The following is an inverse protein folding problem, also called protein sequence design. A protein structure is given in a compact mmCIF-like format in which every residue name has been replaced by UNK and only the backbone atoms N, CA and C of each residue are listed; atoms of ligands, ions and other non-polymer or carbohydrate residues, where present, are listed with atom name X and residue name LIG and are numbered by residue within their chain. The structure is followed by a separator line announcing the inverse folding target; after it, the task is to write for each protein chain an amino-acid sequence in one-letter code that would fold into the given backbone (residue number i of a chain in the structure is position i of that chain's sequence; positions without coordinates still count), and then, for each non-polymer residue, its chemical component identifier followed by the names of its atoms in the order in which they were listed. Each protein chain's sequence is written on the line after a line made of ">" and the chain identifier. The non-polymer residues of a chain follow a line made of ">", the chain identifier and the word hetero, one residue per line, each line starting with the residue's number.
data_IF_490516700831
#
_entry.id   IF_490516700831
#
_cell.length_a   1.000
_cell.length_b   1.000
_cell.length_c   1.000
_cell.angle_alpha   90.00
_cell.angle_beta   90.00
_cell.angle_gamma   90.00
#
_symmetry.space_group_name_H-M   'P 1'
#
loop_
_entity.id
_entity.type
_entity.pdbx_description
1 polymer ?
#
# COMPACT_ATOMS: atom_id res chain seq x y z
N UNK A 1 44.53 10.42 -5.61
CA UNK A 1 43.21 9.57 -5.89
C UNK A 1 42.34 9.04 -4.69
N UNK A 2 42.76 9.17 -3.68
CA UNK A 2 41.81 9.19 -2.24
C UNK A 2 41.32 10.11 -1.41
N UNK A 3 41.32 11.20 -2.00
CA UNK A 3 40.91 12.10 -0.79
C UNK A 3 39.40 12.42 -1.61
N UNK A 4 39.14 12.36 -2.94
CA UNK A 4 37.67 12.44 -3.41
C UNK A 4 36.41 11.86 -3.00
N UNK A 5 36.93 10.64 -2.56
CA UNK A 5 35.97 9.27 -2.06
C UNK A 5 35.30 9.78 -0.51
N UNK A 6 36.12 10.77 0.56
CA UNK A 6 36.28 10.76 1.72
C UNK A 6 34.96 12.13 2.10
N UNK A 7 35.06 12.69 1.16
CA UNK A 7 34.25 14.12 1.30
C UNK A 7 32.89 13.95 0.54
N UNK A 8 32.93 13.12 -0.16
CA UNK A 8 31.17 12.47 -0.54
C UNK A 8 30.51 11.85 0.70
N UNK A 9 31.33 11.04 1.56
CA UNK A 9 30.58 10.60 2.18
C UNK A 9 30.29 12.11 3.79
N UNK A 10 30.81 13.20 3.88
CA UNK A 10 30.92 14.23 4.46
C UNK A 10 29.88 14.84 4.07
N UNK A 11 29.92 15.24 2.90
CA UNK A 11 28.65 16.00 2.20
C UNK A 11 27.15 14.94 2.18
N UNK A 12 27.05 13.84 2.62
CA UNK A 12 25.96 13.32 2.78
C UNK A 12 25.59 13.78 4.72
N UNK A 13 26.62 13.19 5.00
CA UNK A 13 26.21 13.72 6.38
C UNK A 13 26.44 15.07 6.77
N UNK A 14 26.33 16.45 5.89
CA UNK A 14 26.51 17.61 6.03
C UNK A 14 25.30 18.18 5.41
N UNK A 15 24.17 17.31 5.29
CA UNK A 15 23.08 17.92 4.74
C UNK A 15 22.18 17.72 6.03
N UNK A 16 23.06 17.05 7.24
CA UNK A 16 21.84 16.67 8.05
C UNK A 16 22.33 17.54 9.19
N UNK A 17 23.07 19.01 9.14
CA UNK A 17 22.18 20.03 10.25
C UNK A 17 21.54 21.27 9.80
N UNK A 18 20.28 21.51 10.68
CA UNK A 18 19.39 21.85 10.71
C UNK A 18 18.20 21.26 9.73
N UNK A 19 17.35 20.51 10.35
CA UNK A 19 16.24 20.04 10.89
C UNK A 19 16.30 20.29 12.24
N UNK A 20 15.97 21.48 12.86
CA UNK A 20 15.85 21.96 14.00
C UNK A 20 14.45 21.08 14.65
N UNK A 21 13.38 20.51 13.90
CA UNK A 21 12.46 19.52 14.40
C UNK A 21 12.87 18.55 15.33
N UNK A 22 12.81 17.95 16.28
CA UNK A 22 12.55 16.41 16.63
C UNK A 22 12.15 15.57 16.16
N UNK A 23 10.90 15.35 15.57
CA UNK A 23 9.99 14.53 15.42
C UNK A 23 9.60 14.21 13.87
N UNK A 24 10.88 15.22 13.28
CA UNK A 24 11.14 15.12 11.25
C UNK A 24 11.07 13.57 10.80
N UNK A 25 12.13 12.67 11.22
CA UNK A 25 12.31 11.28 10.95
C UNK A 25 10.83 10.71 10.95
N UNK A 26 10.08 10.95 12.21
CA UNK A 26 8.70 10.15 12.37
C UNK A 26 7.66 10.85 11.43
N UNK A 27 8.04 11.95 11.17
CA UNK A 27 6.91 12.63 10.25
C UNK A 27 7.06 12.17 8.38
N UNK A 28 8.27 12.10 8.08
CA UNK A 28 8.64 11.56 7.11
C UNK A 28 8.29 10.11 7.09
N UNK A 29 8.31 9.23 7.93
CA UNK A 29 7.74 7.69 8.35
C UNK A 29 6.59 7.57 8.14
N UNK A 30 5.45 8.73 8.94
CA UNK A 30 4.09 8.73 8.43
C UNK A 30 3.73 9.26 6.93
N UNK A 31 4.26 9.85 6.46
CA UNK A 31 3.95 10.48 5.01
C UNK A 31 4.76 9.04 4.12
N UNK A 32 5.37 8.27 4.51
CA UNK A 32 5.42 7.01 3.60
C UNK A 32 4.17 6.17 3.87
N UNK A 33 3.89 6.10 4.83
CA UNK A 33 2.81 4.98 5.88
C UNK A 33 1.64 5.66 4.81
N UNK A 34 0.97 6.82 4.57
CA UNK A 34 -0.18 7.27 3.95
C UNK A 34 0.12 7.14 2.95
N UNK A 35 1.22 7.30 2.05
CA UNK A 35 1.07 6.91 0.45
C UNK A 35 1.16 5.69 0.14
N UNK A 36 1.62 4.74 0.96
CA UNK A 36 1.31 3.41 1.16
C UNK A 36 0.26 2.80 1.16
N UNK A 37 -0.61 3.51 2.44
CA UNK A 37 -2.15 3.08 2.65
C UNK A 37 -3.18 3.78 1.91
N UNK A 38 -2.75 4.49 0.93
CA UNK A 38 -3.49 4.99 -0.30
C UNK A 38 -3.45 4.28 -1.48
N UNK A 39 -2.26 3.58 -1.65
CA UNK A 39 -2.19 2.98 -2.86
C UNK A 39 -2.66 1.32 -2.46
N UNK A 40 -2.95 1.29 -1.36
CA UNK A 40 -3.96 -0.46 -0.45
C UNK A 40 -4.86 0.41 -0.56
N UNK A 41 -5.40 1.43 -0.82
CA UNK A 41 -6.92 1.39 -0.53
C UNK A 41 -7.39 1.69 -2.05
N UNK A 42 -6.55 2.35 -2.41
CA UNK A 42 -7.18 2.32 -3.77
C UNK A 42 -6.35 1.80 -5.11
N UNK A 43 -6.03 1.20 -4.79
CA UNK A 43 -4.89 0.22 -6.17
C UNK A 43 -5.77 -0.04 -7.04
N UNK A 44 -5.67 -0.56 -7.74
CA UNK A 44 -6.66 -1.68 -9.07
C UNK A 44 -6.40 -3.10 -8.60
N UNK A 45 -7.75 -3.61 -8.84
CA UNK A 45 -8.49 -4.75 -8.79
C UNK A 45 -7.58 -5.80 -9.75
N UNK A 46 -7.31 -7.20 -9.36
CA UNK A 46 -6.97 -8.03 -10.37
C UNK A 46 -7.86 -7.86 -11.99
N UNK A 47 -6.87 -7.85 -13.01
CA UNK A 47 -7.34 -7.94 -14.42
C UNK A 47 -7.12 -8.99 -15.23
N UNK A 48 -7.93 -9.81 -15.34
CA UNK A 48 -7.45 -10.93 -16.38
C UNK A 48 -8.21 -10.94 -17.86
N UNK A 49 -6.90 -10.98 -18.88
CA UNK A 49 -7.35 -10.77 -19.95
C UNK A 49 -7.79 -12.16 -20.86
N UNK A 50 -9.43 -12.36 -20.36
CA UNK A 50 -10.17 -13.28 -21.36
C UNK A 50 -9.71 -13.56 -22.58
N UNK A 51 -9.65 -12.65 -23.50
CA UNK A 51 -9.57 -12.44 -24.96
C UNK A 51 -8.87 -13.31 -25.06
N UNK A 52 -7.28 -13.32 -24.64
CA UNK A 52 -6.16 -14.20 -25.09
C UNK A 52 -6.40 -15.61 -24.91
N UNK A 53 -7.44 -15.79 -23.57
CA UNK A 53 -7.54 -17.42 -23.76
C UNK A 53 -8.94 -17.65 -24.52
N UNK A 54 -9.92 -16.54 -25.02
CA UNK A 54 -10.69 -17.12 -26.03
C UNK A 54 -10.16 -17.31 -27.60
N UNK A 55 -8.92 -16.19 -28.05
CA UNK A 55 -8.00 -16.95 -29.03
C UNK A 55 -7.76 -18.13 -28.91
N UNK A 56 -7.31 -18.88 -28.17
CA UNK A 56 -6.37 -20.33 -27.72
C UNK A 56 -7.78 -21.14 -28.20
N UNK A 57 -9.22 -21.15 -27.56
CA UNK A 57 -10.28 -21.66 -28.50
C UNK A 57 -10.62 -21.22 -30.03
N UNK A 58 -10.43 -20.09 -30.20
CA UNK A 58 -10.35 -19.90 -31.76
C UNK A 58 -9.40 -20.80 -32.76
N UNK A 59 -8.16 -20.54 -32.40
CA UNK A 59 -7.04 -21.61 -33.05
C UNK A 59 -7.18 -22.77 -32.59
N UNK A 60 -8.06 -23.53 -31.67
CA UNK A 60 -8.35 -24.96 -31.82
C UNK A 60 -9.69 -25.29 -32.27
N UNK A 61 -10.47 -24.08 -32.93
CA UNK A 61 -12.03 -24.53 -33.50
C UNK A 61 -11.10 -24.46 -35.20
N UNK A 62 -10.18 -23.64 -35.51
CA UNK A 62 -9.51 -23.79 -36.97
C UNK A 62 -9.19 -25.44 -36.77
N UNK A 63 -8.49 -26.26 -35.94
CA UNK A 63 -8.14 -27.10 -36.11
C UNK A 63 -8.94 -28.15 -35.77
N UNK A 64 -10.09 -28.20 -35.33
CA UNK A 64 -11.41 -28.63 -35.75
C UNK A 64 -11.73 -29.18 -37.21
N UNK A 65 -12.44 -27.75 -37.36
CA UNK A 65 -12.76 -27.58 -39.29
C UNK A 65 -11.96 -28.21 -39.92
N UNK A 66 -10.63 -27.95 -39.62
CA UNK A 66 -10.04 -28.53 -40.75
C UNK A 66 -9.79 -30.21 -40.84
N UNK A 67 -10.46 -31.24 -39.44
CA UNK A 67 -10.41 -32.32 -39.22
C UNK A 67 -12.02 -32.51 -39.71
N UNK A 68 -13.04 -31.89 -40.06
CA UNK A 68 -14.47 -32.13 -40.43
C UNK A 68 -14.79 -33.53 -41.05
N UNK A 69 -15.55 -34.53 -40.73
CA UNK A 69 -15.76 -35.37 -41.59
C UNK A 69 -16.97 -34.86 -42.83
N UNK A 70 -17.65 -33.65 -42.46
CA UNK A 70 -18.70 -33.11 -43.35
C UNK A 70 -18.35 -32.52 -44.72
N UNK A 71 -18.14 -32.99 -45.28
CA UNK A 71 -17.85 -32.32 -46.92
C UNK A 71 -18.01 -31.02 -47.85
N UNK A 72 -19.24 -30.90 -47.08
CA UNK A 72 -20.41 -29.90 -47.74
C UNK A 72 -19.54 -28.42 -46.96
N UNK A 73 -19.62 -28.57 -45.47
CA UNK A 73 -18.89 -27.90 -44.73
C UNK A 73 -17.71 -27.26 -44.51
N UNK A 74 -16.69 -29.00 -44.87
CA UNK A 74 -15.63 -28.76 -45.26
C UNK A 74 -15.61 -27.44 -46.68
N UNK A 75 -16.34 -27.74 -47.64
CA UNK A 75 -16.17 -27.01 -48.81
C UNK A 75 -16.46 -25.79 -48.56
N UNK A 76 -17.18 -25.18 -47.63
CA UNK A 76 -17.93 -23.57 -47.37
C UNK A 76 -16.52 -23.08 -46.60
N UNK A 77 -15.67 -23.82 -45.89
CA UNK A 77 -14.73 -23.67 -44.93
C UNK A 77 -13.24 -23.36 -45.87
N UNK A 78 -12.85 -24.39 -46.99
CA UNK A 78 -11.85 -24.53 -47.93
C UNK A 78 -11.31 -23.11 -48.27
N UNK A 79 -12.20 -22.20 -48.86
CA UNK A 79 -11.34 -20.99 -49.01
C UNK A 79 -11.31 -19.91 -47.96
N UNK A 80 -12.05 -20.09 -46.53
CA UNK A 80 -11.37 -19.42 -45.36
C UNK A 80 -9.86 -19.99 -45.17
N UNK A 81 -9.90 -20.85 -45.09
CA UNK A 81 -8.84 -21.72 -44.34
C UNK A 81 -8.00 -21.82 -45.15
N UNK A 82 -7.60 -21.84 -46.92
CA UNK A 82 -6.97 -22.04 -47.98
C UNK A 82 -5.02 -21.99 -47.09
N UNK A 83 -4.93 -20.64 -46.99
CA UNK A 83 -3.59 -20.63 -46.77
C UNK A 83 -3.05 -21.34 -45.32
N UNK A 84 -3.70 -21.33 -44.63
CA UNK A 84 -3.75 -22.79 -43.08
C UNK A 84 -4.04 -23.93 -43.53
N UNK A 85 -4.31 -24.53 -44.83
CA UNK A 85 -4.48 -25.87 -45.34
C UNK A 85 -3.18 -26.03 -46.16
N UNK A 86 -2.51 -25.21 -46.93
CA UNK A 86 -1.51 -25.31 -47.00
C UNK A 86 -0.23 -25.75 -46.66
N UNK A 87 0.10 -24.75 -45.30
CA UNK A 87 0.70 -24.94 -44.60
C UNK A 87 0.89 -26.18 -43.82
N UNK A 88 -0.56 -26.27 -43.43
CA UNK A 88 -1.09 -27.64 -42.57
C UNK A 88 -2.09 -27.77 -43.34
N UNK A 89 -1.65 -29.11 -43.76
CA UNK A 89 -2.22 -30.21 -44.00
C UNK A 89 -3.40 -31.23 -43.36
N UNK A 90 -4.38 -31.82 -43.10
CA UNK A 90 -5.04 -32.14 -42.33
C UNK A 90 -4.85 -33.72 -42.37
N UNK A 91 -4.80 -34.48 -41.71
CA UNK A 91 -4.74 -36.14 -41.03
C UNK A 91 -5.73 -36.15 -43.14
N UNK A 92 -4.63 -37.25 -43.66
CA UNK A 92 -5.72 -38.00 -44.84
C UNK A 92 -6.13 -38.93 -44.55
N UNK A 93 -5.70 -40.14 -43.73
CA UNK A 93 -6.53 -41.39 -43.45
C UNK A 93 -7.87 -41.17 -42.92
N UNK A 94 -8.92 -41.28 -43.40
CA UNK A 94 -10.06 -41.19 -42.62
C UNK A 94 -10.27 -41.51 -40.97
N UNK A 95 -9.84 -42.33 -40.98
CA UNK A 95 -9.98 -42.61 -39.48
C UNK A 95 -9.67 -42.13 -38.65
N UNK A 96 -7.53 -41.65 -38.56
CA UNK A 96 -7.44 -40.78 -37.81
C UNK A 96 -7.53 -39.31 -37.92
N UNK A 97 -8.13 -38.89 -39.25
CA UNK A 97 -9.31 -37.62 -39.36
C UNK A 97 -10.29 -37.92 -38.42
N UNK A 98 -11.24 -38.86 -38.13
CA UNK A 98 -11.87 -38.97 -37.21
C UNK A 98 -11.52 -38.73 -35.86
N UNK A 99 -10.49 -39.42 -35.69
CA UNK A 99 -9.63 -39.26 -34.15
C UNK A 99 -9.54 -38.37 -33.66
N UNK A 100 -8.66 -37.54 -34.69
CA UNK A 100 -8.31 -35.94 -34.67
C UNK A 100 -9.25 -34.76 -33.92
N UNK A 101 -10.67 -35.02 -35.24
CA UNK A 101 -11.43 -34.50 -35.10
C UNK A 101 -12.38 -34.50 -33.57
N UNK A 102 -12.62 -35.88 -33.35
CA UNK A 102 -13.28 -35.79 -31.94
C UNK A 102 -12.12 -35.51 -30.51
N UNK A 103 -10.87 -35.70 -30.30
CA UNK A 103 -9.91 -35.54 -29.81
C UNK A 103 -10.16 -33.66 -29.20
N UNK A 104 -10.08 -33.78 -30.42
CA UNK A 104 -9.88 -31.54 -30.49
C UNK A 104 -10.91 -30.96 -29.85
N UNK A 105 -12.58 -31.91 -30.42
CA UNK A 105 -13.33 -31.34 -29.95
C UNK A 105 -13.60 -31.38 -28.20
N UNK A 106 -13.09 -32.99 -27.98
CA UNK A 106 -12.72 -32.73 -26.08
C UNK A 106 -11.76 -31.47 -25.74
N UNK A 107 -10.89 -31.90 -26.23
CA UNK A 107 -10.02 -30.74 -26.02
C UNK A 107 -10.64 -29.01 -25.91
N UNK A 108 -11.10 -29.01 -27.39
CA UNK A 108 -11.89 -27.34 -27.17
C UNK A 108 -13.21 -27.42 -25.72
N UNK A 109 -13.47 -28.50 -25.32
CA UNK A 109 -14.62 -28.35 -24.05
C UNK A 109 -13.85 -28.39 -23.12
N UNK A 110 -13.23 -29.10 -23.32
CA UNK A 110 -11.95 -28.65 -21.72
C UNK A 110 -11.44 -27.57 -21.48
N UNK A 111 -10.99 -26.59 -22.73
CA UNK A 111 -10.33 -24.70 -22.36
C UNK A 111 -11.59 -24.21 -22.10
N UNK A 112 -12.82 -24.58 -22.70
CA UNK A 112 -13.64 -23.59 -22.44
C UNK A 112 -14.20 -23.41 -20.84
N UNK A 113 -14.16 -25.15 -20.10
CA UNK A 113 -14.45 -25.03 -18.94
C UNK A 113 -13.80 -24.31 -18.21
N UNK A 114 -11.87 -24.43 -18.09
CA UNK A 114 -11.22 -24.03 -17.72
C UNK A 114 -11.13 -22.36 -18.05
N UNK A 115 -11.71 -21.56 -19.08
CA UNK A 115 -11.79 -20.17 -19.03
C UNK A 115 -12.80 -20.14 -17.93
N UNK A 116 -14.42 -20.70 -17.68
CA UNK A 116 -15.30 -20.50 -16.87
C UNK A 116 -14.75 -20.44 -15.29
N UNK A 117 -13.91 -21.40 -15.66
CA UNK A 117 -13.26 -21.89 -13.96
C UNK A 117 -12.49 -20.65 -13.55
N UNK A 118 -11.79 -19.96 -14.46
CA UNK A 118 -11.20 -18.55 -14.15
C UNK A 118 -11.46 -17.52 -14.16
N UNK A 119 -12.96 -17.57 -14.79
CA UNK A 119 -13.77 -16.38 -14.26
C UNK A 119 -14.12 -16.27 -13.02
N UNK A 120 -14.77 -17.59 -12.24
CA UNK A 120 -15.46 -17.50 -10.94
C UNK A 120 -14.04 -17.49 -10.24
N UNK A 121 -12.32 -17.15 -10.26
CA UNK A 121 -11.58 -17.13 -9.55
C UNK A 121 -11.13 -15.67 -9.91
N UNK A 122 -11.44 -14.94 -10.82
CA UNK A 122 -11.10 -13.52 -10.85
C UNK A 122 -12.33 -13.12 -10.21
N UNK A 123 -13.58 -13.70 -10.04
CA UNK A 123 -14.65 -12.79 -8.95
C UNK A 123 -14.04 -13.10 -7.64
N UNK A 124 -13.26 -14.45 -7.43
CA UNK A 124 -12.93 -14.16 -5.66
C UNK A 124 -11.85 -13.52 -5.46
N UNK A 125 -10.65 -13.57 -6.52
CA UNK A 125 -9.45 -12.63 -5.92
C UNK A 125 -10.36 -11.18 -5.98
N UNK A 126 -10.85 -10.77 -6.54
CA UNK A 126 -11.28 -9.61 -6.67
C UNK A 126 -12.56 -9.04 -5.46
N UNK A 127 -12.88 -9.86 -5.00
CA UNK A 127 -13.58 -10.02 -4.17
C UNK A 127 -13.01 -10.03 -2.62
N UNK A 128 -11.39 -10.78 -2.47
CA UNK A 128 -10.91 -10.58 -1.35
C UNK A 128 -10.04 -9.41 -1.51
N UNK A 129 -9.16 -8.96 -2.67
CA UNK A 129 -8.74 -7.86 -2.28
C UNK A 129 -9.74 -6.66 -2.22
N UNK A 130 -10.68 -6.21 -2.40
CA UNK A 130 -11.96 -5.58 -1.63
C UNK A 130 -11.96 -5.49 -0.38
N UNK A 131 -12.39 -6.54 0.11
CA UNK A 131 -12.35 -7.27 1.76
C UNK A 131 -11.04 -6.44 2.38
N UNK A 132 -9.78 -6.61 1.75
CA UNK A 132 -8.37 -6.11 2.29
C UNK A 132 -8.58 -4.49 2.45
N UNK A 133 -8.94 -4.07 1.55
CA UNK A 133 -8.89 -2.37 1.96
C UNK A 133 -9.44 -1.96 2.82
N UNK A 134 -11.02 -2.56 3.31
CA UNK A 134 -11.36 -1.90 4.61
C UNK A 134 -10.93 -1.78 6.03
N UNK A 135 -10.11 -2.72 6.43
CA UNK A 135 -9.40 -2.94 7.64
C UNK A 135 -8.20 -1.82 6.97
N UNK A 136 -7.59 -1.25 5.99
CA UNK A 136 -6.44 0.11 5.90
C UNK A 136 -7.51 1.18 6.18
N UNK A 137 -8.27 1.43 5.94
CA UNK A 137 -9.34 2.43 5.85
C UNK A 137 -9.87 2.84 7.79
N UNK A 138 -10.18 1.62 8.46
CA UNK A 138 -10.16 1.31 9.83
C UNK A 138 -9.06 1.89 10.56
N UNK A 139 -7.76 1.31 9.92
CA UNK A 139 -6.49 1.69 10.31
C UNK A 139 -6.28 3.15 10.22
N UNK A 140 -6.55 3.90 9.63
CA UNK A 140 -6.09 5.06 9.26
C UNK A 140 -7.55 6.25 10.20
N UNK A 141 -8.83 5.64 9.85
CA UNK A 141 -9.92 6.55 10.60
C UNK A 141 -10.66 6.04 11.71
N UNK A 142 -10.40 4.71 12.36
CA UNK A 142 -11.10 3.48 13.44
C UNK A 142 -12.10 2.90 12.77
N UNK A 143 -12.71 2.10 13.57
CA UNK A 143 -13.35 0.51 13.52
C UNK A 143 -14.91 1.08 13.15
N UNK A 144 -15.38 2.07 13.40
CA UNK A 144 -16.63 2.63 12.13
C UNK A 144 -16.97 2.82 11.63
N UNK A 145 -15.82 2.60 10.78
CA UNK A 145 -16.02 2.46 9.00
C UNK A 145 -16.00 1.68 8.43
N UNK A 146 -17.56 1.04 8.38
CA UNK A 146 -17.64 0.12 7.65
C UNK A 146 -18.01 -0.41 5.59
N UNK A 147 -17.32 0.73 5.38
CA UNK A 147 -16.76 1.01 3.93
C UNK A 147 -16.08 2.07 3.26
N UNK A 148 -14.99 1.42 2.21
CA UNK A 148 -13.99 2.18 1.39
C UNK A 148 -14.33 3.49 0.75
N UNK A 149 -13.92 4.42 1.37
CA UNK A 149 -15.04 5.49 0.10
C UNK A 149 -14.40 5.86 -0.55
N UNK A 150 -15.07 5.84 -2.24
CA UNK A 150 -14.76 5.80 -3.63
C UNK A 150 -14.91 7.02 -4.10
N UNK A 151 -15.20 8.18 -3.29
CA UNK A 151 -14.79 9.60 -3.61
C UNK A 151 -13.91 10.65 -2.49
N UNK A 152 -13.51 11.48 -2.75
CA UNK A 152 -13.00 12.59 -1.85
C UNK A 152 -13.83 12.76 -0.77
N UNK A 153 -15.10 12.84 -1.12
CA UNK A 153 -16.46 13.78 -0.08
C UNK A 153 -16.47 12.64 0.86
N UNK A 154 -16.57 11.36 0.63
CA UNK A 154 -16.80 10.66 1.52
C UNK A 154 -15.48 10.25 2.76
N UNK A 155 -14.42 10.77 2.46
CA UNK A 155 -13.25 10.70 3.45
C UNK A 155 -13.77 11.90 4.25
N UNK A 156 -14.22 12.75 4.18
CA UNK A 156 -14.27 14.10 5.01
C UNK A 156 -15.44 13.86 6.12
N UNK A 157 -16.71 12.90 5.65
CA UNK A 157 -17.42 12.39 6.65
C UNK A 157 -16.76 11.12 7.53
N UNK A 158 -15.20 10.61 7.11
CA UNK A 158 -14.95 10.20 8.21
C UNK A 158 -14.01 10.46 9.36
N UNK A 159 -13.75 12.19 8.49
CA UNK A 159 -13.09 12.78 9.55
C UNK A 159 -13.88 13.97 10.81
N UNK A 160 -15.27 13.92 10.16
CA UNK A 160 -15.79 14.26 11.06
C UNK A 160 -16.11 14.23 12.79
N UNK A 161 -15.64 12.18 12.84
CA UNK A 161 -16.11 11.87 13.77
C UNK A 161 -14.96 11.36 14.51
N UNK A 162 -14.48 12.47 15.15
CA UNK A 162 -13.22 12.78 16.12
C UNK A 162 -13.05 11.61 17.13
N UNK A 163 -14.47 11.21 17.55
CA UNK A 163 -14.15 9.96 18.49
C UNK A 163 -14.31 8.82 18.13
N UNK A 164 -13.77 8.50 16.80
CA UNK A 164 -13.47 7.36 15.98
C UNK A 164 -11.82 7.25 16.10
N UNK A 165 -11.40 8.71 16.01
CA UNK A 165 -10.20 8.58 15.72
C UNK A 165 -9.40 8.33 16.45
N UNK A 166 -9.43 9.17 17.64
CA UNK A 166 -8.43 9.86 19.04
C UNK A 166 -9.20 8.70 20.04
N UNK A 167 -8.43 8.78 21.07
CA UNK A 167 -8.80 7.80 22.30
C UNK A 167 -9.66 8.62 23.02
N UNK A 168 -9.15 9.84 23.16
CA UNK A 168 -9.66 10.85 23.50
C UNK A 168 -9.71 12.23 22.92
N UNK A 169 -10.97 12.76 22.60
CA UNK A 169 -10.53 14.18 21.41
C UNK A 169 -10.40 15.05 22.70
N UNK A 170 -10.73 15.05 23.95
CA UNK A 170 -10.25 16.27 24.54
C UNK A 170 -8.85 16.31 25.78
N UNK A 171 -8.41 15.16 25.55
CA UNK A 171 -7.24 14.95 26.65
C UNK A 171 -6.05 14.38 25.25
N UNK A 172 -4.75 14.93 25.34
CA UNK A 172 -4.18 14.46 24.77
C UNK A 172 -2.82 12.95 25.64
N UNK A 173 -2.84 13.48 26.80
CA UNK A 173 -2.35 12.63 27.31
C UNK A 173 -2.98 10.77 27.79
N UNK A 174 -4.14 10.90 27.76
CA UNK A 174 -5.18 9.77 26.59
C UNK A 174 -5.26 9.40 25.73
N UNK A 175 -5.60 10.30 24.86
CA UNK A 175 -4.96 9.70 23.76
C UNK A 175 -3.60 9.23 23.26
N UNK A 176 -2.36 9.25 23.79
CA UNK A 176 -1.10 9.43 23.18
C UNK A 176 -0.52 8.54 24.69
N UNK A 177 -0.98 8.07 25.16
CA UNK A 177 -0.51 6.65 26.28
C UNK A 177 -0.09 7.11 27.22
N UNK A 178 -0.08 8.56 27.96
CA UNK A 178 0.70 8.29 29.46
C UNK A 178 -0.09 7.82 30.35
N UNK A 179 -1.75 7.58 30.51
CA UNK A 179 -2.57 7.05 31.00
C UNK A 179 -3.44 6.02 31.01
N UNK A 180 -3.34 5.68 29.29
CA UNK A 180 -3.93 4.75 28.79
C UNK A 180 -3.16 3.72 27.69
N UNK A 181 -3.71 2.79 26.74
CA UNK A 181 -2.73 2.08 26.12
C UNK A 181 -3.59 3.29 24.68
N UNK A 182 -2.55 3.39 23.44
CA UNK A 182 -2.16 4.21 22.77
C UNK A 182 -2.39 3.48 21.15
N UNK A 183 -1.99 4.24 20.00
CA UNK A 183 -2.19 3.87 18.56
C UNK A 183 -4.03 3.43 18.25
N UNK A 184 -4.71 3.96 18.83
CA UNK A 184 -6.08 3.34 18.17
C UNK A 184 -6.20 3.67 16.50
N UNK A 185 -6.02 4.78 15.80
CA UNK A 185 -5.47 5.19 14.76
C UNK A 185 -4.16 5.73 14.45
N UNK A 186 -4.01 5.85 13.17
CA UNK A 186 -2.98 6.03 12.43
C UNK A 186 -2.68 7.61 12.60
N UNK A 187 -3.87 8.61 12.52
CA UNK A 187 -4.15 9.93 12.45
C UNK A 187 -3.89 10.36 14.24
N UNK A 188 -4.55 9.24 14.92
CA UNK A 188 -4.31 9.90 16.52
C UNK A 188 -2.92 9.52 16.44
N UNK A 189 -2.12 8.71 16.72
CA UNK A 189 -0.29 8.64 16.61
C UNK A 189 -0.23 9.93 15.60
N UNK A 190 -0.18 10.45 14.67
CA UNK A 190 0.43 11.40 14.00
C UNK A 190 0.22 12.54 14.54
N UNK A 191 -1.50 12.95 14.97
CA UNK A 191 -1.24 14.09 15.93
C UNK A 191 -0.65 14.31 16.90
N UNK A 192 -0.45 13.27 17.88
CA UNK A 192 0.20 12.99 18.97
C UNK A 192 1.94 13.09 19.07
N UNK A 193 1.98 13.35 17.43
CA UNK A 193 3.88 13.76 17.74
C UNK A 193 3.77 14.68 16.80
N UNK A 194 2.61 15.12 15.91
CA UNK A 194 2.73 16.66 15.29
C UNK A 194 1.97 17.58 15.76
N UNK A 195 1.19 17.68 16.36
CA UNK A 195 0.66 18.85 16.90
C UNK A 195 0.00 18.87 18.62
N UNK A 196 0.27 17.58 19.27
CA UNK A 196 -0.08 17.87 20.61
C UNK A 196 -1.19 19.00 20.93
N UNK A 197 -1.25 19.29 22.58
CA UNK A 197 -2.07 20.36 22.68
C UNK A 197 -1.53 21.89 22.41
N UNK A 198 -0.57 21.86 22.37
CA UNK A 198 -0.54 23.51 21.95
C UNK A 198 -0.12 24.12 23.17
N UNK A 199 -0.10 25.73 22.86
CA UNK A 199 0.66 26.44 24.46
C UNK A 199 -0.06 27.49 24.29
N UNK A 200 -0.68 28.21 25.26
CA UNK A 200 -1.04 29.63 25.34
C UNK A 200 -0.48 30.36 24.40
N UNK A 201 0.75 30.37 23.76
CA UNK A 201 1.62 31.09 22.89
C UNK A 201 1.87 30.62 21.69
N UNK A 202 2.54 30.88 20.69
CA UNK A 202 3.13 30.04 19.45
C UNK A 202 3.88 28.84 20.12
N UNK A 203 3.27 27.64 19.66
CA UNK A 203 4.11 26.23 20.10
C UNK A 203 5.03 26.09 18.59
N UNK A 204 6.69 26.08 18.97
CA UNK A 204 7.12 25.16 18.31
C UNK A 204 6.72 23.87 17.37
N UNK A 205 6.40 24.05 15.82
CA UNK A 205 6.32 22.96 15.23
C UNK A 205 7.38 21.80 15.68
N UNK A 206 6.91 20.43 15.91
CA UNK A 206 7.59 19.31 16.08
C UNK A 206 7.52 18.55 15.22
N UNK A 207 7.06 18.08 13.88
CA UNK A 207 7.23 17.56 13.02
C UNK A 207 7.77 18.04 11.45
N UNK A 208 7.24 19.41 11.26
CA UNK A 208 7.55 20.08 10.10
C UNK A 208 6.91 21.86 10.33
N UNK A 209 8.21 22.52 9.85
CA UNK A 209 7.69 23.85 9.84
C UNK A 209 6.58 24.47 9.80
N UNK A 210 5.93 24.01 8.77
CA UNK A 210 4.33 24.12 8.40
C UNK A 210 3.09 23.73 9.37
N UNK A 211 3.75 22.64 10.21
CA UNK A 211 2.12 22.52 10.94
C UNK A 211 2.69 22.48 12.20
N UNK A 212 1.94 23.60 12.79
CA UNK A 212 1.57 24.15 14.06
C UNK A 212 0.71 23.61 15.02
N UNK A 213 1.30 22.96 16.61
CA UNK A 213 0.02 22.95 17.14
C UNK A 213 -0.95 24.29 17.21
N UNK A 214 -2.28 24.10 17.31
CA UNK A 214 -3.15 25.39 17.56
C UNK A 214 -2.70 26.56 18.51
N UNK A 215 -2.51 27.77 18.69
CA UNK A 215 -2.38 28.55 19.46
C UNK A 215 -3.75 29.40 19.70
N UNK A 216 -3.64 29.51 21.37
CA UNK A 216 -4.91 30.05 22.13
C UNK A 216 -4.99 31.94 21.86
N UNK A 217 -4.41 32.31 20.59
CA UNK A 217 -4.81 34.00 20.43
C UNK A 217 -6.16 34.00 19.77
N UNK A 218 -6.56 32.76 19.05
CA UNK A 218 -7.84 33.00 18.69
C UNK A 218 -8.82 32.42 19.10
N UNK A 219 -8.61 32.29 20.45
CA UNK A 219 -9.62 31.68 21.78
C UNK A 219 -9.91 32.89 22.24
N UNK A 220 -9.53 33.79 21.82
CA UNK A 220 -10.03 35.19 22.12
C UNK A 220 -10.85 36.08 21.68
N UNK A 221 -11.10 36.12 19.86
CA UNK A 221 -11.18 36.57 19.23
C UNK A 221 -12.81 36.52 18.48
N UNK A 222 -13.22 35.52 18.67
CA UNK A 222 -14.81 35.27 18.38
C UNK A 222 -15.84 34.28 18.86
N UNK A 223 -15.17 33.26 19.21
CA UNK A 223 -15.69 31.77 20.08
C UNK A 223 -14.40 31.41 21.06
N UNK A 224 -14.90 32.72 22.27
CA UNK A 224 -14.40 31.97 23.38
C UNK A 224 -14.29 30.34 23.79
N UNK A 225 -13.88 29.62 23.84
CA UNK A 225 -13.83 28.34 24.65
C UNK A 225 -13.81 28.82 26.32
N UNK A 226 -14.35 29.72 26.60
CA UNK A 226 -14.52 30.39 27.79
C UNK A 226 -15.57 30.99 28.09
N UNK A 227 -16.64 30.21 28.84
CA UNK A 227 -17.87 31.05 28.79
C UNK A 227 -17.49 32.05 29.01
N UNK A 228 -18.92 33.02 29.16
CA UNK A 228 -18.50 34.76 29.40
C UNK A 228 -18.35 35.32 30.44
N UNK A 229 -17.90 34.46 31.57
CA UNK A 229 -17.61 34.53 32.86
C UNK A 229 -16.05 34.04 33.04
N UNK A 230 -15.21 33.77 32.35
CA UNK A 230 -14.16 32.62 32.02
C UNK A 230 -12.35 34.22 32.53
N UNK A 231 -13.11 35.69 31.47
CA UNK A 231 -12.12 36.34 31.26
C UNK A 231 -12.63 37.66 32.11
N UNK A 232 -12.56 37.71 33.40
CA UNK A 232 -12.31 39.13 33.67
C UNK A 232 -11.03 39.52 34.06
N UNK A 233 -11.07 40.98 33.18
CA UNK A 233 -9.68 41.74 33.27
C UNK A 233 -8.63 41.45 34.36
N UNK A 234 -8.88 40.95 35.55
CA UNK A 234 -7.42 41.66 36.59
C UNK A 234 -7.48 40.01 37.09
N UNK A 235 -6.04 39.84 36.87
CA UNK A 235 -4.93 39.08 37.62
C UNK A 235 -4.95 37.76 37.33
N UNK A 236 -3.63 37.47 36.55
CA UNK A 236 -2.94 35.84 37.18
C UNK A 236 -3.39 34.69 37.00
N UNK A 237 -4.70 34.73 36.78
CA UNK A 237 -5.36 33.21 37.15
C UNK A 237 -6.45 32.45 36.10
N UNK A 238 -5.65 32.52 34.32
CA UNK A 238 -6.84 32.27 33.71
C UNK A 238 -5.94 30.75 33.45
N UNK A 239 -6.05 29.81 34.16
CA UNK A 239 -5.31 28.33 34.17
C UNK A 239 -5.56 27.32 35.22
N UNK A 240 -6.59 27.63 36.12
CA UNK A 240 -6.37 26.62 37.36
C UNK A 240 -7.43 25.71 37.19
N UNK A 241 -8.50 26.27 36.07
CA UNK A 241 -9.90 25.52 36.65
C UNK A 241 -9.57 24.85 34.77
N UNK A 242 -9.32 23.34 34.54
CA UNK A 242 -9.40 22.93 33.48
C UNK A 242 -9.97 22.98 32.17
N UNK A 243 -11.63 23.09 32.53
CA UNK A 243 -12.52 23.67 31.52
C UNK A 243 -12.70 24.43 31.19
N UNK A 244 -12.27 25.55 31.36
CA UNK A 244 -12.55 27.33 30.43
C UNK A 244 -11.42 27.06 29.61
N UNK A 245 -10.77 26.25 28.64
CA UNK A 245 -9.82 26.49 27.68
C UNK A 245 -10.06 25.42 26.59
N UNK A 246 -11.24 24.59 26.73
CA UNK A 246 -11.33 23.59 25.77
C UNK A 246 -10.73 23.86 24.13
N UNK A 247 -9.50 24.12 23.99
CA UNK A 247 -9.22 24.37 22.60
C UNK A 247 -8.74 22.81 22.05
N UNK A 248 -9.67 22.31 21.29
CA UNK A 248 -9.52 21.10 20.99
C UNK A 248 -8.03 20.96 20.29
N UNK A 249 -7.13 19.68 20.83
CA UNK A 249 -5.76 19.32 20.33
C UNK A 249 -5.91 18.92 19.24
N UNK A 250 -7.20 18.48 18.73
CA UNK A 250 -7.31 18.26 17.08
C UNK A 250 -6.99 18.97 16.17
N UNK A 251 -7.10 20.18 16.22
CA UNK A 251 -6.83 21.19 15.35
C UNK A 251 -5.34 21.84 15.41
N UNK A 252 -5.11 22.29 13.95
CA UNK A 252 -3.39 22.37 14.23
C UNK A 252 -4.26 24.00 13.16
N UNK A 253 -2.79 24.84 13.61
CA UNK A 253 -2.46 26.15 12.61
C UNK A 253 -1.34 25.55 11.08
N UNK A 254 -1.82 25.98 10.35
CA UNK A 254 -0.77 25.71 8.87
C UNK A 254 0.19 27.15 8.49
N UNK A 255 1.33 26.98 8.33
CA UNK A 255 2.58 27.66 8.00
C UNK A 255 1.77 29.21 8.89
N UNK A 256 2.01 30.20 8.40
CA UNK A 256 2.17 31.29 9.21
C UNK A 256 0.92 31.74 9.23
N UNK A 257 -0.17 31.53 9.06
CA UNK A 257 -1.60 32.01 9.04
C UNK A 257 -1.95 31.60 10.56
N UNK A 258 -1.32 32.57 11.77
CA UNK A 258 -1.66 32.12 13.02
C UNK A 258 -3.38 32.50 13.10
N UNK A 259 -3.99 33.23 12.58
CA UNK A 259 -5.38 33.46 12.73
C UNK A 259 -6.37 32.72 11.86
N UNK A 260 -5.98 31.60 11.53
CA UNK A 260 -6.75 30.53 11.01
C UNK A 260 -6.40 28.99 11.71
N UNK A 261 -7.11 28.84 12.51
CA UNK A 261 -7.10 26.98 13.18
C UNK A 261 -8.39 26.58 12.08
N UNK A 262 -7.18 25.29 11.61
CA UNK A 262 -8.00 24.20 10.90
C UNK A 262 -8.82 23.38 11.56
N UNK A 263 -10.15 22.84 11.26
CA UNK A 263 -10.36 21.59 11.67
C UNK A 263 -9.33 20.43 11.47
N UNK A 264 -10.14 19.10 11.90
CA UNK A 264 -9.67 17.85 11.27
C UNK A 264 -9.64 17.87 10.38
N UNK A 265 -10.39 17.86 9.55
CA UNK A 265 -10.34 17.65 7.93
C UNK A 265 -9.71 18.38 7.10
N UNK A 266 -9.33 19.62 7.36
CA UNK A 266 -8.36 20.73 6.75
C UNK A 266 -7.05 20.50 7.32
N UNK A 267 -6.86 20.11 8.61
CA UNK A 267 -5.51 19.63 9.30
C UNK A 267 -5.27 18.72 8.37
N UNK A 268 -5.87 17.54 8.48
CA UNK A 268 -5.27 16.25 7.62
C UNK A 268 -5.02 16.39 6.34
N UNK A 269 -5.88 17.16 5.17
CA UNK A 269 -5.79 17.77 3.94
C UNK A 269 -4.66 18.24 3.60
N UNK A 270 -3.72 19.27 4.63
CA UNK A 270 -2.26 19.78 4.95
C UNK A 270 -1.79 19.48 5.17
N UNK A 271 -1.66 18.04 6.23
CA UNK A 271 -0.54 17.37 6.62
C UNK A 271 -0.27 16.19 5.32
N UNK A 272 -1.36 15.86 4.25
CA UNK A 272 -1.10 15.16 3.08
C UNK A 272 -0.12 16.24 2.08
N UNK A 273 -0.30 17.70 2.23
CA UNK A 273 -0.28 18.48 0.75
C UNK A 273 1.30 18.58 1.46
N UNK A 274 2.04 18.50 2.55
CA UNK A 274 2.71 18.47 3.23
C UNK A 274 3.75 17.74 2.70
N UNK A 275 3.08 16.16 3.20
CA UNK A 275 3.47 14.88 2.55
C UNK A 275 3.87 14.72 1.47
N UNK A 276 3.04 14.65 0.12
CA UNK A 276 3.55 15.09 -1.05
C UNK A 276 4.70 15.60 -1.68
N UNK A 277 4.86 16.85 -0.72
CA UNK A 277 5.79 17.94 -0.88
C UNK A 277 7.36 17.37 -0.93
N UNK A 278 7.09 16.51 0.75
CA UNK A 278 8.46 15.87 1.52
C UNK A 278 8.82 14.98 0.13
N UNK A 279 7.64 14.34 -0.49
CA UNK A 279 8.50 12.47 -1.55
C UNK A 279 8.72 12.89 -2.25
N UNK A 280 8.40 14.09 -2.67
CA UNK A 280 8.80 13.80 -4.49
C UNK A 280 10.12 13.61 -5.21
N UNK A 281 10.94 13.41 -4.49
CA UNK A 281 12.16 12.85 -5.06
C UNK A 281 12.88 11.41 -4.29
N UNK A 282 12.24 11.09 -3.52
CA UNK A 282 12.50 9.66 -2.75
C UNK A 282 11.85 8.68 -3.49
N UNK A 283 13.46 7.38 -3.68
CA UNK A 283 12.69 6.32 -4.09
C UNK A 283 12.43 5.53 -2.59
N UNK A 284 11.09 5.20 -2.90
CA UNK A 284 10.19 4.67 -1.60
C UNK A 284 9.56 3.42 -1.55
N UNK A 285 10.27 2.72 -2.17
CA UNK A 285 9.67 1.05 -2.48
C UNK A 285 9.58 0.24 -1.23
N UNK A 286 9.72 0.75 0.10
CA UNK A 286 9.49 -0.60 1.08
C UNK A 286 7.79 -0.65 1.39
N UNK A 287 7.73 -1.62 1.22
CA UNK A 287 6.06 -2.31 1.58
C UNK A 287 5.67 -2.01 3.00
N UNK A 288 4.47 -2.28 3.06
CA UNK A 288 3.76 -1.87 4.33
C UNK A 288 4.35 -2.52 5.54
N UNK A 289 4.47 -4.18 5.69
CA UNK A 289 5.10 -4.83 6.69
C UNK A 289 6.35 -3.74 7.02
N UNK A 290 7.70 -3.83 6.06
CA UNK A 290 8.47 -2.87 5.93
C UNK A 290 8.87 -1.84 6.89
N UNK A 291 7.80 -1.17 6.39
CA UNK A 291 7.07 0.74 6.79
C UNK A 291 6.66 0.52 8.37
N UNK A 292 6.08 -0.72 8.71
CA UNK A 292 5.86 -1.20 9.96
C UNK A 292 6.92 -1.48 10.82
N UNK A 293 7.91 -2.24 10.91
CA UNK A 293 8.56 -2.81 11.34
C UNK A 293 9.43 -1.22 11.50
N UNK A 294 9.92 -0.35 10.39
CA UNK A 294 10.81 0.82 10.90
C UNK A 294 10.24 1.86 11.51
N UNK A 295 8.35 1.83 11.76
CA UNK A 295 7.76 2.76 12.81
C UNK A 295 8.32 1.62 14.20
N UNK A 296 8.17 0.38 14.51
CA UNK A 296 8.76 -0.25 15.82
C UNK A 296 10.29 -0.02 16.29
N UNK A 297 11.05 0.18 15.53
CA UNK A 297 12.75 0.65 15.36
C UNK A 297 12.83 1.95 15.66
N UNK A 298 11.91 2.47 15.55
CA UNK A 298 11.70 4.39 15.64
C UNK A 298 11.38 4.09 17.18
N UNK A 299 10.43 3.30 18.06
CA UNK A 299 9.64 3.51 19.31
C UNK A 299 11.35 3.30 20.43
N UNK A 300 11.50 4.41 21.13
CA UNK A 300 12.56 4.12 22.27
C UNK A 300 13.91 5.64 21.65
N UNK A 301 13.84 6.25 20.69
CA UNK A 301 15.10 6.90 19.76
C UNK A 301 14.69 8.17 20.27
N UNK A 302 16.15 8.33 20.42
CA UNK A 302 16.56 9.66 20.57
C UNK A 302 16.66 9.81 22.17
N UNK A 303 17.44 10.78 22.71
CA UNK A 303 18.28 10.80 24.21
C UNK A 303 19.40 9.83 24.72
N UNK A 304 18.90 9.51 26.05
CA UNK A 304 19.78 8.75 26.81
C UNK A 304 18.81 7.46 26.59
N UNK A 305 18.12 6.42 25.99
CA UNK A 305 17.03 6.12 25.65
C UNK A 305 15.66 5.90 26.85
N UNK A 306 14.71 6.92 25.72
CA UNK A 306 13.47 7.64 25.58
C UNK A 306 12.67 6.05 26.20
N UNK A 307 13.06 4.92 26.37
CA UNK A 307 12.19 3.65 26.95
C UNK A 307 11.27 3.02 25.62
N UNK A 308 9.60 3.35 25.63
CA UNK A 308 8.74 2.83 25.47
C UNK A 308 8.05 4.08 24.03
N UNK A 309 8.85 5.26 24.32
CA UNK A 309 8.27 6.43 23.28
C UNK A 309 8.84 6.89 21.92
N UNK A 310 8.04 7.52 21.25
CA UNK A 310 7.51 7.33 19.73
C UNK A 310 7.72 9.24 19.12
N UNK A 311 8.50 9.44 18.96
CA UNK A 311 8.11 10.78 18.03
C UNK A 311 9.84 12.00 18.77
N UNK A 312 10.29 11.78 18.93
CA UNK A 312 11.61 11.99 19.48
C UNK A 312 12.99 11.16 18.72
N UNK A 313 13.38 10.55 17.49
CA UNK A 313 14.54 10.35 16.87
C UNK A 313 15.31 11.19 17.00
N UNK A 314 15.34 12.51 16.47
CA UNK A 314 16.33 13.44 16.29
C UNK A 314 16.66 14.15 17.90
N UNK A 315 16.54 14.26 18.62
CA UNK A 315 16.55 14.40 20.27
C UNK A 315 18.18 14.66 20.65
N UNK A 316 18.56 15.27 20.93
CA UNK A 316 19.84 14.92 21.17
C UNK A 316 20.24 14.25 22.75
N UNK A 317 21.44 13.51 22.07
CA UNK A 317 21.47 12.58 23.69
C UNK A 317 22.07 13.02 24.85
N UNK A 318 22.57 14.26 25.05
CA UNK A 318 22.79 14.93 26.17
C UNK A 318 21.62 15.29 26.79
N UNK A 319 19.79 15.49 26.26
CA UNK A 319 18.92 15.42 26.58
C UNK A 319 18.70 14.00 27.64
N UNK A 320 18.33 14.39 29.04
CA UNK A 320 17.38 13.29 29.80
C UNK A 320 16.37 12.53 29.43
N UNK A 321 15.71 11.41 29.65
CA UNK A 321 14.81 11.02 29.34
C UNK A 321 13.45 11.79 29.83
N UNK A 322 12.16 11.27 28.61
CA UNK A 322 11.20 11.62 28.33
C UNK A 322 10.55 10.90 29.29
N UNK A 323 9.47 11.66 30.10
CA UNK A 323 8.95 11.59 31.23
C UNK A 323 6.98 11.09 30.90
N UNK A 324 6.82 11.65 30.10
CA UNK A 324 5.14 11.62 30.11
C UNK A 324 5.15 12.34 28.37
N UNK A 325 4.04 11.71 27.95
CA UNK A 325 3.23 12.02 26.41
C UNK A 325 2.53 12.94 27.06
N UNK A 326 2.39 14.32 27.41
CA UNK A 326 0.93 14.97 27.87
C UNK A 326 0.58 15.93 26.64
N UNK A 327 1.35 15.86 25.47
CA UNK A 327 1.12 16.94 24.32
C UNK A 327 1.56 18.52 24.06
N UNK A 328 1.67 18.73 25.57
CA UNK A 328 1.89 20.24 25.75
C UNK A 328 3.32 20.32 25.69
N UNK A 329 3.42 21.43 24.50
CA UNK A 329 4.53 21.97 23.96
C UNK A 329 4.52 23.20 24.77
N UNK A 330 5.83 23.73 24.69
CA UNK A 330 6.00 25.67 25.31
C UNK A 330 6.63 26.50 23.85
N UNK A 331 6.35 27.60 24.64
CA UNK A 331 6.79 29.01 23.67
C UNK A 331 8.48 28.87 23.73
N UNK A 332 8.25 29.08 22.15
CA UNK A 332 9.61 28.66 21.76
C UNK A 332 10.12 30.69 21.49
N UNK A 333 11.73 30.45 22.15
CA UNK A 333 12.29 31.60 21.82
C UNK A 333 13.55 31.07 20.89
N UNK A 334 13.84 31.73 19.89
CA UNK A 334 14.98 30.97 18.92
C UNK A 334 14.64 29.37 18.36
N UNK A 335 16.38 28.46 18.36
CA UNK A 335 15.91 27.37 17.26
C UNK A 335 15.65 26.05 18.44
N UNK A 336 15.71 25.93 19.55
CA UNK A 336 16.27 24.95 20.39
C UNK A 336 14.19 24.33 20.25
N UNK A 337 13.68 23.97 19.15
CA UNK A 337 12.29 22.81 19.20
C UNK A 337 12.57 21.91 19.95
N UNK A 338 13.64 21.41 19.80
CA UNK A 338 13.94 20.12 21.08
C UNK A 338 13.40 20.39 22.62
N UNK A 339 13.44 21.37 23.23
CA UNK A 339 13.25 21.48 24.65
C UNK A 339 11.33 22.08 24.60
N UNK A 340 11.43 22.38 23.66
CA UNK A 340 9.73 23.26 23.27
C UNK A 340 8.75 22.43 22.88
N UNK A 341 9.48 20.86 22.78
CA UNK A 341 8.43 19.63 22.21
C UNK A 341 8.08 18.35 22.98
N UNK A 342 9.28 18.48 24.07
CA UNK A 342 9.47 17.30 24.78
C UNK A 342 8.55 16.60 24.97
N UNK A 343 7.52 16.94 25.38
CA UNK A 343 5.77 15.79 25.81
C UNK A 343 5.05 15.71 24.62
N UNK A 344 5.17 15.75 23.41
CA UNK A 344 4.87 15.40 21.75
C UNK A 344 5.44 14.68 21.78
N UNK A 345 4.63 13.30 21.66
CA UNK A 345 5.11 11.80 21.44
C UNK A 345 4.12 10.55 21.66
N UNK A 346 4.36 9.61 21.66
CA UNK A 346 3.58 9.00 21.66
C UNK A 346 4.29 7.76 22.43
N UNK A 347 3.51 7.31 24.03
CA UNK A 347 4.12 6.51 25.27
C UNK A 347 3.07 4.70 25.06
N UNK A 348 3.82 4.12 24.39
CA UNK A 348 3.60 2.75 24.26
C UNK A 348 4.01 1.64 25.31
N UNK A 349 4.31 2.40 26.50
CA UNK A 349 4.50 1.42 27.46
C UNK A 349 3.32 0.49 27.72
N UNK A 350 2.09 1.13 27.76
CA UNK A 350 1.08 -0.09 28.43
C UNK A 350 0.75 -0.51 26.85
N UNK A 351 1.32 -0.86 25.65
CA UNK A 351 1.01 -1.51 24.12
C UNK A 351 2.43 -2.38 24.17
N UNK A 352 3.35 -2.55 24.67
CA UNK A 352 4.43 -3.63 25.48
C UNK A 352 4.11 -4.77 25.63
N UNK A 353 5.14 -5.75 24.77
CA UNK A 353 4.51 -7.22 25.10
C UNK A 353 5.95 -8.00 25.43
N UNK A 354 6.79 -7.43 25.35
CA UNK A 354 8.69 -7.80 25.32
C UNK A 354 8.99 -6.88 24.45
N UNK A 355 10.33 -7.47 24.46
CA UNK A 355 11.42 -6.90 23.59
C UNK A 355 10.95 -6.68 22.13
N UNK A 356 10.81 -5.14 21.41
CA UNK A 356 10.95 -4.47 20.66
C UNK A 356 9.49 -5.10 20.11
N UNK A 357 8.37 -6.01 21.02
CA UNK A 357 6.87 -6.24 20.06
C UNK A 357 5.68 -5.50 21.29
N UNK A 358 5.05 -4.33 20.11
CA UNK A 358 3.97 -3.50 20.37
C UNK A 358 2.69 -4.11 20.19
N UNK A 359 1.46 -3.66 20.36
CA UNK A 359 0.07 -4.52 20.08
C UNK A 359 -0.14 -2.64 20.02
N UNK A 360 -0.29 -2.48 18.79
CA UNK A 360 -0.39 -0.92 18.22
C UNK A 360 -1.90 -0.91 17.16
N UNK A 361 -2.90 -0.67 17.63
CA UNK A 361 -4.49 -1.37 17.27
C UNK A 361 -4.40 -0.80 15.13
N UNK A 362 -3.96 0.20 14.51
CA UNK A 362 -3.77 0.91 13.38
C UNK A 362 -2.82 -0.60 12.69
N UNK A 363 -1.73 -0.69 13.69
CA UNK A 363 -0.80 -1.61 12.93
C UNK A 363 -1.51 -3.14 12.31
N UNK A 364 -2.18 -3.62 13.50
CA UNK A 364 -3.14 -4.78 12.96
C UNK A 364 -4.24 -4.62 12.25
N UNK A 365 -4.48 -3.83 11.95
CA UNK A 365 -5.02 -3.34 10.84
C UNK A 365 -4.80 -3.70 9.21
N UNK A 366 -3.03 -2.87 9.26
CA UNK A 366 -2.21 -3.14 8.21
C UNK A 366 -1.89 -4.40 7.98
N UNK A 367 -1.72 -5.30 9.18
CA UNK A 367 -0.96 -6.15 8.87
C UNK A 367 -2.17 -7.41 8.43
N UNK A 368 -3.62 -7.25 8.58
CA UNK A 368 -4.84 -7.58 8.07
C UNK A 368 -4.99 -7.89 6.68
N UNK A 369 -4.60 -6.84 6.23
CA UNK A 369 -4.31 -6.25 4.85
C UNK A 369 -3.41 -7.30 4.10
N UNK A 370 -2.61 -7.11 4.79
CA UNK A 370 -1.19 -8.42 3.96
C UNK A 370 -1.92 -9.74 4.28
N UNK A 371 -2.36 -9.69 5.12
CA UNK A 371 -2.70 -11.15 5.26
C UNK A 371 -3.54 -11.86 4.14
N UNK A 372 -4.55 -11.08 4.28
CA UNK A 372 -6.14 -11.01 3.29
C UNK A 372 -5.56 -11.47 1.99
N UNK A 373 -4.26 -10.21 1.18
CA UNK A 373 -3.67 -10.59 0.24
C UNK A 373 -2.82 -11.31 -0.17
N UNK A 374 -2.22 -11.83 0.88
CA UNK A 374 -1.55 -13.20 0.50
C UNK A 374 -2.39 -14.18 0.06
N UNK A 375 -3.52 -14.10 0.49
CA UNK A 375 -4.71 -15.25 0.21
C UNK A 375 -4.98 -14.91 -0.96
N UNK A 376 -5.48 -13.89 -1.08
CA UNK A 376 -5.55 -12.98 -2.71
C UNK A 376 -4.40 -13.81 -3.92
N UNK A 377 -3.49 -13.43 -3.65
CA UNK A 377 -2.42 -14.40 -4.00
C UNK A 377 -2.28 -15.51 -4.38
N UNK A 378 -2.88 -15.93 -3.38
CA UNK A 378 -2.76 -17.93 -4.34
C UNK A 378 -3.98 -17.85 -5.13
N UNK A 379 -5.28 -17.74 -4.93
CA UNK A 379 -6.10 -17.34 -6.18
C UNK A 379 -5.44 -16.95 -7.64
N UNK A 380 -4.41 -16.00 -7.11
CA UNK A 380 -3.85 -15.28 -8.64
C UNK A 380 -3.25 -16.10 -9.40
N UNK A 381 -2.38 -16.95 -8.61
CA UNK A 381 -1.45 -17.82 -9.07
C UNK A 381 -2.17 -19.52 -9.63
N UNK A 382 -3.67 -19.88 -8.81
CA UNK A 382 -4.44 -20.36 -9.46
C UNK A 382 -5.07 -20.04 -11.05
N UNK A 383 -4.90 -18.94 -11.14
CA UNK A 383 -5.69 -17.79 -12.20
C UNK A 383 -4.38 -18.57 -13.08
N UNK A 384 -3.38 -18.13 -12.82
CA UNK A 384 -1.73 -18.38 -13.98
C UNK A 384 -1.53 -20.09 -14.27
N UNK A 385 -1.72 -20.77 -13.37
CA UNK A 385 -1.86 -22.38 -13.25
C UNK A 385 -3.03 -22.34 -14.76
N UNK A 386 -4.45 -21.89 -14.39
CA UNK A 386 -5.09 -22.32 -15.45
C UNK A 386 -4.56 -21.91 -16.75
N UNK A 387 -4.26 -20.22 -16.94
CA UNK A 387 -3.69 -20.04 -18.66
C UNK A 387 -2.53 -20.87 -18.90
N UNK A 388 -1.69 -21.69 -17.76
CA UNK A 388 -0.57 -22.80 -18.51
C UNK A 388 -1.37 -24.06 -19.15
N UNK A 389 -2.43 -24.31 -18.30
CA UNK A 389 -3.40 -25.90 -18.59
C UNK A 389 -3.76 -25.54 -19.72
N UNK A 390 -4.80 -24.10 -20.35
CA UNK A 390 -4.81 -23.75 -21.67
C UNK A 390 -4.26 -24.16 -22.31
N UNK A 391 -2.92 -23.21 -22.73
CA UNK A 391 -1.68 -23.64 -23.47
C UNK A 391 -1.48 -24.77 -23.64
N UNK A 392 -1.21 -25.63 -22.71
CA UNK A 392 -0.85 -27.41 -22.84
C UNK A 392 -2.18 -27.69 -23.66
N UNK A 393 -3.46 -27.71 -23.27
CA UNK A 393 -4.26 -28.62 -24.28
C UNK A 393 -4.48 -27.89 -25.81
N UNK A 394 -4.49 -26.64 -25.77
CA UNK A 394 -3.98 -25.77 -27.18
C UNK A 394 -2.63 -26.58 -27.86
N UNK A 395 -1.49 -27.24 -27.17
CA UNK A 395 -0.53 -27.85 -27.53
C UNK A 395 -0.82 -29.52 -28.05
N UNK A 396 -1.99 -30.04 -27.39
CA UNK A 396 -2.21 -31.48 -27.89
C UNK A 396 -3.31 -31.01 -28.59
N UNK A 397 -4.13 -29.99 -28.74
CA UNK A 397 -4.85 -30.38 -29.86
C UNK A 397 -4.12 -30.25 -30.95
N UNK A 398 -2.91 -29.48 -31.45
CA UNK A 398 -1.78 -29.55 -32.45
C UNK A 398 -1.42 -30.99 -32.42
N UNK A 399 -0.89 -31.93 -31.71
CA UNK A 399 -0.28 -32.90 -31.53
C UNK A 399 -1.53 -34.08 -32.05
N UNK A 400 -2.55 -33.58 -31.66
CA UNK A 400 -3.83 -34.54 -32.11
C UNK A 400 -3.79 -34.61 -33.73
N UNK A 401 -3.96 -33.01 -34.40
CA UNK A 401 -4.23 -32.75 -35.82
C UNK A 401 -2.87 -33.35 -36.31
N UNK A 402 -1.89 -33.10 -35.67
CA UNK A 402 -0.98 -34.03 -36.61
C UNK A 402 -0.53 -35.29 -36.75
N UNK A 403 -1.11 -36.32 -35.81
CA UNK A 403 -0.81 -37.21 -35.43
C UNK A 403 -0.26 -38.63 -36.93
N UNK A 404 -1.04 -38.11 -37.92
CA UNK A 404 -0.49 -39.04 -39.04
C UNK A 404 0.52 -38.24 -39.91
N UNK A 405 1.50 -37.79 -39.12
CA UNK A 405 3.06 -37.24 -40.07
C UNK A 405 3.69 -38.40 -39.20
N UNK A 406 3.44 -38.75 -37.89
CA UNK A 406 4.43 -38.99 -37.67
C UNK A 406 4.38 -41.10 -37.64
N UNK A 407 3.31 -41.57 -37.99
CA UNK A 407 2.56 -43.01 -38.05
C UNK A 407 3.05 -43.34 -40.10
N UNK A 408 3.35 -42.58 -40.69
CA UNK A 408 4.08 -42.49 -41.92
C UNK A 408 4.93 -42.69 -42.08
N UNK A 409 5.80 -42.34 -41.25
CA UNK A 409 7.37 -41.87 -41.28
C UNK A 409 7.66 -43.09 -40.24
N UNK A 410 6.97 -43.40 -39.21
CA UNK A 410 7.58 -45.22 -38.61
C UNK A 410 7.95 -46.12 -39.58
N UNK A 411 8.45 -45.89 -40.52
CA UNK A 411 9.91 -47.02 -41.41
C UNK A 411 11.08 -46.49 -41.29
N UNK A 412 11.27 -45.14 -40.24
CA UNK A 412 12.82 -44.81 -39.76
C UNK A 412 12.64 -44.53 -38.40
N UNK A 413 13.26 -46.38 -37.90
CA UNK A 413 13.51 -46.39 -36.50
C UNK A 413 14.12 -45.62 -36.01
N UNK A 414 13.92 -44.95 -34.65
CA UNK A 414 14.55 -44.91 -33.44
C UNK A 414 14.92 -43.30 -33.27
N UNK A 415 14.23 -42.44 -32.88
CA UNK A 415 14.66 -41.51 -31.96
C UNK A 415 13.84 -41.24 -30.28
N UNK A 416 14.65 -41.65 -29.74
CA UNK A 416 14.68 -41.55 -28.22
C UNK A 416 14.22 -40.11 -27.69
N UNK A 417 12.48 -39.57 -27.54
CA UNK A 417 12.52 -38.36 -27.16
C UNK A 417 13.05 -38.03 -25.59
N UNK A 418 13.85 -38.77 -25.02
CA UNK A 418 14.82 -38.46 -23.86
C UNK A 418 15.92 -37.45 -23.95
N UNK A 419 16.36 -36.62 -24.94
CA UNK A 419 17.60 -35.84 -25.50
C UNK A 419 16.41 -34.41 -25.65
N UNK A 420 15.54 -34.22 -25.89
CA UNK A 420 15.20 -33.02 -26.13
C UNK A 420 15.29 -31.82 -24.25
N UNK A 421 15.36 -32.71 -23.38
CA UNK A 421 15.80 -31.85 -22.37
C UNK A 421 17.03 -31.93 -21.32
N UNK A 422 18.11 -32.90 -21.93
CA UNK A 422 19.14 -32.59 -21.15
C UNK A 422 20.42 -32.40 -22.14
N UNK A 423 20.75 -31.13 -22.11
CA UNK A 423 21.94 -30.72 -22.90
C UNK A 423 22.21 -29.43 -22.94
N UNK A 424 22.31 -28.73 -21.72
CA UNK A 424 22.90 -26.79 -22.11
C UNK A 424 24.83 -27.05 -22.14
N UNK A 425 25.01 -26.65 -22.92
CA UNK A 425 26.04 -26.13 -23.26
C UNK A 425 26.86 -25.37 -24.77
N UNK A 426 26.92 -24.17 -25.33
CA UNK A 426 27.35 -23.15 -26.43
C UNK A 426 28.22 -23.71 -27.13
N UNK A 427 28.00 -23.40 -28.68
CA UNK A 427 28.20 -22.00 -28.72
C UNK A 427 28.03 -21.40 -30.50
N UNK A 428 27.67 -20.17 -30.07
CA UNK A 428 27.94 -18.96 -31.30
C UNK A 428 27.84 -19.51 -32.61
N UNK A 429 26.83 -18.69 -33.02
CA UNK A 429 26.50 -16.99 -33.59
C UNK A 429 25.86 -17.01 -34.59
N UNK A 430 24.94 -15.58 -33.74
CA UNK A 430 23.98 -14.65 -34.80
C UNK A 430 23.25 -14.40 -35.62
N UNK A 431 22.63 -13.40 -35.89
CA UNK A 431 21.16 -13.19 -35.10
C UNK A 431 19.90 -13.47 -35.98
N UNK A 432 18.76 -13.16 -35.19
CA UNK A 432 17.48 -13.00 -36.13
C UNK A 432 16.88 -11.59 -35.26
N UNK A 433 16.67 -10.61 -35.52
CA UNK A 433 15.72 -9.37 -34.57
C UNK A 433 14.56 -9.56 -34.20
N UNK A 434 13.92 -8.53 -32.95
CA UNK A 434 12.29 -8.09 -32.68
C UNK A 434 12.27 -9.37 -31.83
N UNK A 435 12.12 -9.37 -30.25
CA UNK A 435 11.24 -9.41 -29.10
C UNK A 435 12.28 -7.54 -28.21
N UNK A 436 11.38 -6.92 -28.57
CA UNK A 436 11.43 -6.32 -26.71
C UNK A 436 10.43 -4.66 -27.32
N UNK A 437 9.82 -4.30 -26.61
CA UNK A 437 8.67 -3.34 -26.05
C UNK A 437 7.53 -3.14 -27.23
N UNK A 438 6.35 -3.07 -26.61
CA UNK A 438 5.86 -2.04 -25.83
C UNK A 438 4.77 -2.35 -24.56
N UNK A 439 5.15 -1.26 -24.31
CA UNK A 439 4.41 -1.34 -22.78
C UNK A 439 3.07 -1.85 -22.34
#
# INVERSE_FOLDING_TARGET
>A
MMLIKILLVVLLLCVGLFSAQPSAPEFNLFCRIIKKANDMMYGPNYVYDEVKDREVVKEMEVLYNATTENMDEFGKMLWKMRDFLGEHPPPIDTKNRKHANREIKKLIAMVKKKIQETQKLVDNVNKKMEEAKLPVVQGIYGDEVKEVPKEEGKLKDFLRSTNTIFNSETSVSESCGSNDKTGKTLINDLFCVCIGDGSCSQSAPPCHPDLKPATKADCTKNDCCCKENCCTKDKHGCCENTDCCNCRWTKMNYKDEADRVLNLTESFEKIEEVCLNLLKDADQSKDMPALLEEYVDMIGNGGNKTGNIFGHSWRSKEKGDIKACTGAGTYAQGTDYEKYNELICVDYTKNHKGVKNYYIPWHEKFKKYSTIMKDAKKVEDEILQNHVEILLLKSRAWTAYSREKDDQTDNLDGMNVSHFFNGAHSTNIIPLPFLFLIL
#
